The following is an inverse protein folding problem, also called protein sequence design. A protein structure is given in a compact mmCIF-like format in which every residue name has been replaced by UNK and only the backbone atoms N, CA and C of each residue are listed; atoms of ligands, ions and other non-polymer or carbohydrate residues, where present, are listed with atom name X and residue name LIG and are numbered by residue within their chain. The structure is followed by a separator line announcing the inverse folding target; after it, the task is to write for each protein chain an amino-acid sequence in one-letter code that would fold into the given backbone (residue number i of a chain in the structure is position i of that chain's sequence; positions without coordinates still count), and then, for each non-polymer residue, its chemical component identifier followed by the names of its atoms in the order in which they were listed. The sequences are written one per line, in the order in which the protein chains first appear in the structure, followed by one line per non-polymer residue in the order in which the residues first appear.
data_IF_068292436715
#
_entry.id   IF_068292436715
#
_cell.length_a   1.000
_cell.length_b   1.000
_cell.length_c   1.000
_cell.angle_alpha   90.00
_cell.angle_beta   90.00
_cell.angle_gamma   90.00
#
_symmetry.space_group_name_H-M   'P 1'
#
loop_
_entity.id
_entity.type
_entity.pdbx_description
1 polymer ?
#
# COMPACT_ATOMS: atom_id res chain seq x y z
N UNK A 1 10.39 21.57 3.13
CA UNK A 1 8.74 20.65 3.34
C UNK A 1 8.45 21.99 4.35
N UNK A 2 8.67 23.05 4.95
CA UNK A 2 8.22 23.53 5.99
C UNK A 2 7.84 24.86 5.02
N UNK A 3 8.66 25.29 3.93
CA UNK A 3 8.36 26.19 3.28
C UNK A 3 7.36 25.80 1.58
N UNK A 4 7.51 25.04 1.85
CA UNK A 4 6.32 23.97 0.73
C UNK A 4 5.13 23.81 1.48
N UNK A 5 4.86 23.83 2.29
CA UNK A 5 3.77 23.52 3.31
C UNK A 5 3.29 24.88 3.34
N UNK A 6 3.84 25.87 3.25
CA UNK A 6 3.59 27.21 3.57
C UNK A 6 2.91 27.78 3.11
N UNK A 7 3.50 27.68 1.49
CA UNK A 7 2.89 28.03 0.10
C UNK A 7 1.49 27.37 -0.42
N UNK A 8 1.45 26.12 0.01
CA UNK A 8 0.34 25.84 -0.46
C UNK A 8 -0.65 25.73 0.21
N UNK A 9 -0.23 26.45 1.74
CA UNK A 9 -1.57 26.87 2.61
C UNK A 9 -1.95 28.39 1.58
N UNK A 10 -0.93 29.35 1.82
CA UNK A 10 -1.21 30.65 1.14
C UNK A 10 -1.60 30.32 -0.01
N UNK A 11 -1.39 29.26 -0.79
CA UNK A 11 -2.18 29.59 -2.38
C UNK A 11 -3.57 29.18 -2.17
N UNK A 12 -3.64 28.17 -1.10
CA UNK A 12 -5.15 27.51 -1.33
C UNK A 12 -6.28 28.57 -0.90
N UNK A 13 -5.54 29.65 0.15
CA UNK A 13 -6.35 30.18 0.69
C UNK A 13 -6.75 31.53 -0.56
N UNK A 14 -5.63 31.67 -1.21
CA UNK A 14 -6.21 32.75 -2.60
C UNK A 14 -6.62 32.56 -3.22
N UNK A 15 -7.10 31.01 -3.64
CA UNK A 15 -8.48 30.65 -4.31
C UNK A 15 -9.60 30.00 -3.62
N UNK A 16 -9.58 31.04 -2.24
CA UNK A 16 -10.64 31.02 -1.51
C UNK A 16 -11.11 29.62 -0.35
N UNK A 17 -10.17 29.20 -0.76
CA UNK A 17 -10.29 27.65 0.14
C UNK A 17 -10.06 28.05 2.17
N UNK A 18 -11.15 28.20 2.92
CA UNK A 18 -11.21 28.53 4.21
C UNK A 18 -11.32 27.85 5.13
N UNK A 19 -11.37 26.11 4.46
CA UNK A 19 -11.32 25.12 5.04
C UNK A 19 -9.61 24.85 5.93
N UNK A 20 -10.03 24.35 7.30
CA UNK A 20 -8.43 23.50 7.71
C UNK A 20 -7.97 22.67 6.79
N UNK A 21 -6.44 22.99 6.85
CA UNK A 21 -5.81 21.88 6.15
C UNK A 21 -5.17 20.76 6.92
N UNK A 22 -5.20 19.34 6.52
CA UNK A 22 -4.48 18.79 6.98
C UNK A 22 -4.06 17.32 6.09
N UNK A 23 -3.23 16.87 6.51
CA UNK A 23 -1.90 15.91 5.91
C UNK A 23 -2.08 14.45 6.36
N UNK A 24 -1.75 13.41 5.10
CA UNK A 24 -1.82 11.81 5.83
C UNK A 24 -0.50 11.89 6.27
N UNK A 25 0.14 11.52 7.30
CA UNK A 25 1.41 11.01 8.10
C UNK A 25 1.47 9.17 7.84
N UNK A 26 2.78 8.86 7.46
CA UNK A 26 2.88 7.43 7.74
C UNK A 26 2.64 6.43 8.24
N UNK A 27 1.50 6.46 9.38
CA UNK A 27 1.13 5.64 10.18
C UNK A 27 -0.53 5.68 9.80
N UNK A 28 -0.76 6.15 8.67
CA UNK A 28 -2.60 6.10 8.29
C UNK A 28 -3.50 6.97 8.94
N UNK A 29 -2.96 7.87 9.57
CA UNK A 29 -3.71 9.08 10.16
C UNK A 29 -3.55 10.54 9.68
N UNK A 30 -4.44 11.51 10.11
CA UNK A 30 -4.21 12.89 9.92
C UNK A 30 -4.05 13.31 10.32
N UNK A 31 -2.87 14.26 10.54
CA UNK A 31 -2.78 15.62 11.25
C UNK A 31 -2.34 16.61 10.40
N UNK A 32 -2.52 17.77 11.42
CA UNK A 32 -2.71 19.28 11.18
C UNK A 32 -1.45 19.79 10.47
N UNK A 33 -1.14 20.54 9.32
CA UNK A 33 -0.55 21.14 8.26
C UNK A 33 0.05 21.72 9.82
N UNK A 34 0.25 22.15 10.72
CA UNK A 34 1.67 22.72 11.56
C UNK A 34 2.84 21.69 12.00
N UNK A 35 1.79 20.61 12.42
CA UNK A 35 2.36 19.43 12.86
C UNK A 35 3.47 18.47 12.09
N UNK A 36 2.81 18.87 10.66
CA UNK A 36 3.24 18.31 9.43
C UNK A 36 4.48 19.19 9.31
N UNK A 37 4.29 20.56 8.89
CA UNK A 37 5.65 21.24 9.05
C UNK A 37 6.64 21.66 10.37
N UNK A 38 6.14 20.67 11.51
CA UNK A 38 7.55 21.12 12.41
C UNK A 38 7.78 19.39 12.63
N UNK A 39 7.61 18.23 12.10
CA UNK A 39 7.33 17.04 11.94
C UNK A 39 7.32 16.54 10.70
N UNK A 40 8.65 16.70 9.24
CA UNK A 40 8.17 16.69 8.27
C UNK A 40 8.52 14.83 7.85
N UNK A 41 9.20 14.34 8.50
CA UNK A 41 9.42 13.07 8.34
C UNK A 41 8.27 12.19 8.55
N UNK A 42 7.15 12.53 9.01
CA UNK A 42 6.14 11.89 9.41
C UNK A 42 5.25 11.92 8.10
N UNK A 43 5.42 12.59 7.09
CA UNK A 43 4.88 12.56 5.50
C UNK A 43 5.41 11.65 4.54
N UNK A 44 6.81 11.22 5.23
CA UNK A 44 7.40 10.17 3.96
C UNK A 44 6.55 8.63 4.40
N UNK A 45 5.99 8.32 2.94
CA UNK A 45 5.07 6.99 2.58
C UNK A 45 3.60 7.69 3.01
N UNK A 46 3.39 9.26 3.15
CA UNK A 46 1.97 9.06 3.22
C UNK A 46 0.87 8.75 2.06
N UNK A 47 1.31 8.95 0.85
CA UNK A 47 0.41 8.76 -0.65
C UNK A 47 0.02 6.87 0.08
N UNK A 48 1.11 6.05 -0.04
CA UNK A 48 0.81 4.54 0.47
C UNK A 48 -0.15 4.17 1.55
N UNK A 49 0.45 4.45 2.26
CA UNK A 49 -0.68 4.72 3.76
C UNK A 49 -1.81 5.10 3.45
N UNK A 50 -2.58 6.27 2.82
CA UNK A 50 -3.91 6.20 2.27
C UNK A 50 -4.65 5.08 1.50
N UNK A 51 -3.47 4.79 0.46
CA UNK A 51 -4.13 3.31 -0.27
C UNK A 51 -3.83 2.43 0.80
N UNK A 52 -3.44 2.37 2.01
CA UNK A 52 -3.86 0.80 2.73
C UNK A 52 -4.42 1.19 3.48
N UNK A 53 -5.33 2.75 4.27
CA UNK A 53 -6.63 2.86 4.88
C UNK A 53 -8.00 2.28 3.71
N UNK A 54 -7.56 2.88 2.62
CA UNK A 54 -8.33 2.47 1.98
C UNK A 54 -9.11 0.95 1.16
N UNK A 55 -7.69 0.06 1.81
CA UNK A 55 -8.20 -0.95 1.21
C UNK A 55 -8.79 -1.59 2.50
N UNK A 56 -8.34 -1.22 3.83
CA UNK A 56 -9.13 -1.53 5.13
C UNK A 56 -10.59 -1.19 5.10
N UNK A 57 -10.63 -0.14 4.40
CA UNK A 57 -12.39 0.41 4.75
C UNK A 57 -13.36 -0.54 3.79
N UNK A 58 -12.58 -0.76 2.61
CA UNK A 58 -13.17 -1.92 1.55
C UNK A 58 -13.19 -3.25 2.24
N UNK A 59 -12.20 -3.71 3.10
CA UNK A 59 -12.24 -4.93 3.82
C UNK A 59 -13.34 -4.90 4.88
N UNK A 60 -13.73 -3.94 5.81
CA UNK A 60 -14.18 -4.06 6.72
C UNK A 60 -16.08 -3.79 5.95
N UNK A 61 -16.06 -3.07 4.67
CA UNK A 61 -17.15 -3.19 3.80
C UNK A 61 -18.12 -4.66 3.45
N UNK A 62 -16.91 -4.99 3.09
CA UNK A 62 -16.88 -6.38 2.49
C UNK A 62 -16.85 -7.84 3.44
N UNK A 63 -16.04 -7.26 4.73
CA UNK A 63 -16.50 -8.51 5.90
C UNK A 63 -14.67 -9.41 5.86
N UNK A 64 -13.88 -8.52 5.16
CA UNK A 64 -12.78 -9.47 5.01
C UNK A 64 -12.00 -9.30 6.19
N UNK A 65 -10.92 -10.50 6.93
CA UNK A 65 -10.17 -10.66 7.40
C UNK A 65 -8.44 -10.69 6.66
N UNK A 66 -8.26 -11.22 6.10
CA UNK A 66 -7.02 -11.25 5.20
C UNK A 66 -7.20 -10.89 4.02
N UNK A 67 -6.49 -9.79 3.81
CA UNK A 67 -6.52 -8.60 2.56
C UNK A 67 -5.28 -8.16 2.27
N UNK A 68 -4.24 -9.12 0.65
CA UNK A 68 -3.84 -8.41 -0.10
C UNK A 68 -3.71 -7.19 -0.64
N UNK A 69 -3.29 -5.52 -0.01
CA UNK A 69 -3.12 -4.64 -0.68
C UNK A 69 -2.46 -4.29 -1.53
N UNK A 70 -2.95 -4.41 -2.88
CA UNK A 70 -1.78 -4.31 -4.06
C UNK A 70 -2.05 -2.78 -4.58
N UNK A 71 -1.56 -1.58 -4.64
CA UNK A 71 -1.35 -0.57 -5.63
C UNK A 71 -0.18 -0.12 -6.28
N UNK A 72 -0.94 0.17 -7.40
CA UNK A 72 0.28 0.40 -8.00
C UNK A 72 -0.29 1.77 -9.68
N UNK A 73 0.78 2.36 -9.30
CA UNK A 73 0.66 3.66 -10.01
C UNK A 73 1.44 3.79 -11.72
N UNK A 74 1.96 5.09 -12.08
CA UNK A 74 3.15 5.15 -12.44
C UNK A 74 4.45 4.62 -12.38
N UNK A 75 4.82 5.25 -11.12
CA UNK A 75 6.40 4.77 -10.32
C UNK A 75 6.47 3.36 -9.91
N UNK A 76 5.39 3.28 -9.04
CA UNK A 76 5.98 2.10 -8.31
C UNK A 76 4.74 1.40 -7.80
N UNK A 77 4.92 -0.17 -7.23
CA UNK A 77 3.59 -0.86 -7.07
C UNK A 77 4.37 -1.19 -5.18
N UNK A 78 2.93 -0.94 -4.32
CA UNK A 78 3.27 -0.87 -2.94
C UNK A 78 2.22 -2.53 -2.41
N UNK A 79 2.75 -2.88 -1.93
CA UNK A 79 2.33 -4.12 -1.50
C UNK A 79 2.32 -4.27 0.27
N UNK A 80 0.69 -4.48 1.16
CA UNK A 80 0.49 -4.03 2.29
C UNK A 80 -0.37 -5.25 2.77
N UNK A 81 0.00 -5.90 3.95
CA UNK A 81 -0.94 -7.10 4.82
C UNK A 81 -1.92 -6.11 5.35
N UNK A 82 -3.15 -6.64 5.37
CA UNK A 82 -4.14 -6.19 5.99
C UNK A 82 -4.99 -7.51 6.94
N UNK A 83 -4.75 -7.62 8.10
CA UNK A 83 -5.98 -8.25 9.14
C UNK A 83 -6.48 -7.78 9.83
N UNK A 84 -8.06 -8.76 10.48
CA UNK A 84 -9.33 -8.15 10.71
C UNK A 84 -9.66 -6.41 10.70
N UNK A 85 -8.91 -5.78 9.44
CA UNK A 85 -9.36 -4.78 8.79
C UNK A 85 -8.47 -3.38 8.93
N UNK A 86 -7.09 -4.05 9.92
CA UNK A 86 -6.42 -2.86 10.08
C UNK A 86 -4.86 -3.50 8.95
N UNK A 87 -4.32 -2.48 8.80
CA UNK A 87 -2.75 -2.79 7.72
C UNK A 87 -2.00 -2.99 8.96
N UNK A 88 -0.59 -3.31 8.94
CA UNK A 88 0.26 -3.72 10.05
C UNK A 88 0.97 -2.85 9.78
N UNK A 89 0.98 -2.22 11.24
CA UNK A 89 2.09 -1.23 11.57
C UNK A 89 3.33 -1.56 11.95
N UNK A 90 4.62 -1.06 11.41
CA UNK A 90 6.06 -0.93 11.77
C UNK A 90 6.54 0.26 12.03
N UNK A 91 7.52 0.45 13.25
CA UNK A 91 7.96 1.48 13.81
C UNK A 91 9.18 2.16 13.33
N UNK A 92 9.72 1.62 12.52
CA UNK A 92 10.92 1.38 11.70
C UNK A 92 11.04 1.20 10.30
N UNK A 93 10.76 2.88 10.03
CA UNK A 93 11.00 2.57 7.87
C UNK A 93 12.54 2.40 7.81
N UNK A 94 12.95 1.70 6.54
CA UNK A 94 14.50 2.00 6.08
C UNK A 94 14.16 2.70 5.03
N UNK A 95 14.96 3.51 4.59
CA UNK A 95 15.26 4.27 3.15
C UNK A 95 16.99 3.66 2.72
N UNK A 96 16.55 4.01 1.29
CA UNK A 96 17.73 3.76 0.30
C UNK A 96 18.58 2.50 0.97
N UNK A 97 18.01 1.42 1.31
CA UNK A 97 18.29 -0.25 0.80
C UNK A 97 19.26 -0.43 0.50
N UNK A 98 20.09 -0.93 0.61
CA UNK A 98 21.12 -1.48 -0.55
C UNK A 98 21.59 -3.05 -0.97
N UNK A 99 20.33 -3.69 -0.17
CA UNK A 99 20.01 -4.96 -0.81
C UNK A 99 18.20 -4.70 -0.88
N UNK A 100 17.49 -5.11 -2.00
CA UNK A 100 16.34 -4.97 -2.43
C UNK A 100 15.25 -5.45 -1.46
N UNK A 101 15.41 -6.68 -0.98
CA UNK A 101 14.32 -7.68 0.16
C UNK A 101 15.32 -7.87 0.95
N UNK A 102 16.34 -7.09 1.73
CA UNK A 102 16.78 -7.48 3.42
C UNK A 102 16.72 -6.42 4.25
N UNK A 103 15.62 -6.95 5.11
CA UNK A 103 15.51 -5.70 6.25
C UNK A 103 17.06 -5.87 6.92
N UNK A 104 17.33 -4.43 7.70
CA UNK A 104 18.55 -3.83 8.23
C UNK A 104 19.96 -4.08 6.84
N UNK A 105 19.61 -3.61 6.10
CA UNK A 105 20.24 -3.16 4.73
C UNK A 105 20.30 -1.40 4.52
N UNK A 106 19.37 -0.98 5.21
CA UNK A 106 18.75 0.57 4.92
C UNK A 106 19.45 1.70 6.20
N UNK A 107 18.82 2.48 6.11
CA UNK A 107 19.12 3.60 7.23
C UNK A 107 18.04 3.47 7.69
N UNK A 108 17.62 3.57 8.90
CA UNK A 108 16.35 3.29 9.95
C UNK A 108 15.89 4.79 10.20
N UNK A 109 14.84 4.79 10.33
CA UNK A 109 13.72 6.19 10.48
C UNK A 109 13.01 5.65 10.99
N UNK A 110 13.17 5.93 12.48
CA UNK A 110 12.29 5.76 13.82
C UNK A 110 11.01 6.76 13.77
N UNK A 111 10.12 6.54 13.04
CA UNK A 111 8.29 6.74 12.96
C UNK A 111 7.51 5.21 12.99
N UNK A 112 5.94 6.05 13.13
CA UNK A 112 5.26 4.86 12.61
C UNK A 112 4.68 4.80 11.42
N UNK A 113 4.75 3.94 10.91
CA UNK A 113 4.63 3.68 9.68
C UNK A 113 3.67 2.88 9.03
N UNK A 114 2.92 2.34 8.40
CA UNK A 114 2.30 1.38 7.56
C UNK A 114 3.42 -0.04 7.04
N UNK A 115 3.53 -1.19 7.39
CA UNK A 115 4.32 -1.98 6.90
C UNK A 115 3.45 -2.59 5.99
N UNK A 116 4.98 -1.97 4.51
CA UNK A 116 4.63 -2.73 3.02
C UNK A 116 5.91 -2.39 2.40
N UNK A 117 5.56 -3.27 1.44
CA UNK A 117 7.07 -3.45 0.51
C UNK A 117 6.68 -2.46 -0.70
N UNK A 118 7.47 -1.53 -1.22
CA UNK A 118 7.47 -0.93 -2.25
C UNK A 118 8.57 -1.39 -3.15
N UNK A 119 7.53 -1.60 -4.19
CA UNK A 119 8.52 -2.54 -5.81
C UNK A 119 8.77 -0.84 -6.60
N UNK A 120 9.88 -0.77 -7.53
CA UNK A 120 10.43 0.14 -8.24
C UNK A 120 9.74 -0.15 -10.11
N UNK A 121 8.47 -0.76 -9.46
CA UNK A 121 7.68 -1.26 -10.24
C UNK A 121 5.82 -0.56 -11.16
N UNK A 122 6.37 0.57 -12.08
CA UNK A 122 4.37 1.07 -12.17
C UNK A 122 4.55 1.00 -13.65
N UNK A 123 3.37 1.50 -14.13
CA UNK A 123 3.64 1.59 -15.52
C UNK A 123 4.04 2.18 -16.20
N UNK A 124 5.11 3.28 -15.82
CA UNK A 124 6.19 3.66 -16.37
C UNK A 124 7.57 3.14 -16.39
N UNK A 125 8.06 2.65 -15.58
CA UNK A 125 9.06 1.54 -15.55
C UNK A 125 9.39 1.14 -16.83
N UNK A 126 11.09 1.79 -16.55
CA UNK A 126 11.77 1.72 -18.13
C UNK A 126 12.34 -0.11 -18.15
N UNK A 127 12.19 -0.90 -19.49
CA UNK A 127 12.57 -1.82 -19.48
C UNK A 127 13.88 -1.89 -20.34
N UNK A 128 14.91 -2.65 -20.47
CA UNK A 128 16.27 -2.93 -20.62
C UNK A 128 16.32 -4.57 -20.64
N UNK A 129 17.88 -4.49 -21.65
CA UNK A 129 17.92 -5.81 -21.95
C UNK A 129 19.44 -5.57 -21.15
N UNK A 130 19.54 -6.42 -20.53
CA UNK A 130 20.97 -6.64 -19.41
C UNK A 130 22.24 -7.06 -19.89
N UNK A 131 23.51 -7.25 -19.35
CA UNK A 131 24.30 -8.01 -19.50
C UNK A 131 24.74 -9.70 -19.73
N UNK A 132 23.20 -10.51 -19.20
CA UNK A 132 23.04 -11.29 -19.29
C UNK A 132 22.14 -12.03 -20.69
N UNK A 133 21.76 -10.95 -21.16
CA UNK A 133 20.67 -11.11 -22.23
C UNK A 133 19.51 -11.25 -21.67
N UNK A 134 18.80 -10.56 -20.40
CA UNK A 134 17.38 -10.81 -19.87
C UNK A 134 17.01 -9.50 -19.94
N UNK A 135 15.78 -9.64 -20.18
CA UNK A 135 14.43 -8.61 -19.87
C UNK A 135 14.64 -8.41 -18.23
N UNK A 136 15.04 -6.54 -18.04
CA UNK A 136 15.11 -6.15 -16.80
C UNK A 136 13.42 -4.86 -16.80
N UNK A 137 13.33 -4.59 -15.50
CA UNK A 137 11.95 -3.62 -16.08
C UNK A 137 12.71 -2.79 -14.29
N UNK A 138 12.73 -1.31 -14.36
CA UNK A 138 12.82 -0.45 -13.63
C UNK A 138 14.26 -0.71 -13.20
N UNK A 139 14.98 0.24 -11.59
CA UNK A 139 13.63 0.97 -11.03
C UNK A 139 14.10 2.51 -11.73
N UNK A 140 14.55 2.72 -12.81
CA UNK A 140 13.92 3.59 -13.68
C UNK A 140 12.57 3.67 -14.40
N UNK A 141 12.22 5.01 -13.86
CA UNK A 141 10.54 5.40 -14.46
C UNK A 141 10.57 6.61 -15.95
N UNK A 142 9.93 6.48 -16.75
CA UNK A 142 9.92 7.35 -17.98
C UNK A 142 8.88 8.61 -17.30
N UNK A 143 8.97 8.41 -15.98
CA UNK A 143 7.97 9.56 -15.65
C UNK A 143 6.71 9.92 -16.54
N UNK A 144 6.37 11.05 -16.17
CA UNK A 144 5.25 11.23 -16.73
C UNK A 144 5.20 12.51 -18.30
N UNK A 145 6.63 12.79 -18.40
CA UNK A 145 6.91 13.21 -19.00
C UNK A 145 8.91 12.77 -19.63
N UNK A 146 9.40 12.59 -20.31
CA UNK A 146 8.71 12.52 -21.42
C UNK A 146 7.43 11.18 -21.75
N UNK A 147 7.04 10.14 -20.49
CA UNK A 147 6.52 9.26 -20.61
C UNK A 147 7.20 7.99 -21.31
N UNK A 148 6.60 7.42 -20.94
CA UNK A 148 6.27 5.79 -22.02
C UNK A 148 6.26 6.39 -23.32
N UNK A 149 6.89 5.49 -24.31
CA UNK A 149 6.99 5.75 -26.14
C UNK A 149 5.54 6.05 -26.51
N UNK A 150 4.11 5.36 -25.82
CA UNK A 150 2.87 5.54 -26.58
C UNK A 150 2.79 6.85 -26.34
N UNK A 151 2.67 7.84 -25.62
CA UNK A 151 1.97 9.16 -24.88
C UNK A 151 2.75 9.91 -26.29
N UNK A 152 3.96 9.87 -26.71
CA UNK A 152 4.37 10.58 -28.18
C UNK A 152 4.41 11.71 -27.60
N UNK A 153 5.43 12.17 -26.31
CA UNK A 153 6.00 13.02 -25.48
C UNK A 153 7.57 13.00 -26.16
N UNK A 154 8.51 12.57 -26.57
CA UNK A 154 9.52 12.36 -27.10
C UNK A 154 10.13 10.97 -26.05
N UNK A 155 9.39 10.07 -25.28
CA UNK A 155 9.63 8.78 -25.17
C UNK A 155 10.22 8.01 -26.27
N UNK A 156 11.54 7.60 -25.73
CA UNK A 156 11.98 6.65 -27.08
C UNK A 156 12.24 4.69 -26.55
N UNK A 157 11.60 4.96 -24.98
CA UNK A 157 12.66 3.65 -24.61
C UNK A 157 11.13 2.80 -23.90
N UNK A 158 11.01 1.60 -24.37
CA UNK A 158 9.86 0.80 -23.41
C UNK A 158 9.60 0.65 -22.45
N UNK A 159 8.14 1.24 -21.99
CA UNK A 159 7.88 0.98 -20.44
C UNK A 159 6.83 0.36 -20.19
N UNK A 160 6.16 -0.24 -18.95
CA UNK A 160 5.01 -1.27 -18.96
C UNK A 160 3.90 -0.45 -19.49
N UNK A 161 3.89 0.40 -20.02
CA UNK A 161 2.39 0.60 -20.45
C UNK A 161 2.28 0.38 -21.90
N UNK A 162 3.71 0.47 -22.30
CA UNK A 162 3.96 0.36 -23.40
C UNK A 162 3.66 -1.26 -24.09
N UNK A 163 4.08 -2.35 -23.04
CA UNK A 163 4.01 -3.46 -23.30
C UNK A 163 1.80 -3.44 -23.20
N UNK A 164 1.43 -2.76 -22.02
CA UNK A 164 0.22 -3.18 -21.46
C UNK A 164 -0.77 -2.62 -22.86
N UNK A 165 -0.36 -1.76 -23.54
CA UNK A 165 -1.20 -1.07 -24.60
C UNK A 165 -1.21 -2.31 -26.15
N UNK A 166 0.42 -2.98 -25.87
CA UNK A 166 0.24 -3.80 -27.36
C UNK A 166 -0.05 -5.09 -27.12
N UNK A 167 -0.17 -5.26 -25.62
CA UNK A 167 -1.15 -6.62 -25.09
C UNK A 167 -2.19 -6.27 -25.28
N UNK A 168 -3.02 -5.69 -25.59
CA UNK A 168 -4.42 -5.25 -25.66
C UNK A 168 -5.14 -4.59 -24.30
N UNK A 169 -4.74 -4.82 -23.07
CA UNK A 169 -5.12 -4.21 -21.70
C UNK A 169 -5.35 -2.76 -22.35
N UNK A 170 -4.95 -1.96 -22.42
CA UNK A 170 -5.54 -0.62 -22.78
C UNK A 170 -6.14 0.19 -24.17
N UNK A 171 -7.02 1.00 -23.81
CA UNK A 171 -7.47 1.53 -25.46
C UNK A 171 -6.92 3.12 -25.46
N UNK A 172 -6.07 2.92 -26.78
CA UNK A 172 -5.51 4.34 -27.33
C UNK A 172 -5.72 5.27 -27.47
N UNK A 173 -7.44 5.48 -27.40
CA UNK A 173 -8.15 6.77 -27.65
C UNK A 173 -9.36 6.78 -26.38
N UNK A 174 -9.14 6.24 -25.32
CA UNK A 174 -9.70 6.21 -24.27
C UNK A 174 -9.01 6.43 -22.72
N UNK A 175 -7.52 6.19 -22.76
CA UNK A 175 -6.54 6.69 -21.98
C UNK A 175 -6.41 7.79 -21.25
N UNK A 176 -6.90 7.88 -19.98
CA UNK A 176 -7.00 8.66 -19.06
C UNK A 176 -8.12 9.52 -19.70
N UNK A 177 -9.25 9.04 -19.46
CA UNK A 177 -10.37 10.16 -19.73
C UNK A 177 -10.55 10.48 -21.56
N UNK A 178 -9.66 9.76 -22.18
CA UNK A 178 -9.40 10.44 -23.39
C UNK A 178 -7.99 11.66 -23.43
N UNK A 179 -7.58 11.91 -22.23
CA UNK A 179 -6.82 13.08 -22.33
C UNK A 179 -5.26 12.70 -23.17
N UNK A 180 -5.03 11.59 -23.24
CA UNK A 180 -3.56 10.97 -23.88
C UNK A 180 -4.34 9.74 -24.78
N UNK A 181 -4.26 10.37 -25.91
CA UNK A 181 -3.96 9.02 -26.96
C UNK A 181 -3.28 8.59 -27.24
N UNK A 182 -2.94 7.07 -26.78
CA UNK A 182 -1.75 6.54 -27.32
C UNK A 182 -1.81 6.10 -28.34
N UNK A 183 -0.05 6.29 -28.83
CA UNK A 183 0.42 5.59 -29.69
C UNK A 183 1.03 4.05 -29.73
N UNK A 184 -0.14 3.17 -30.51
CA UNK A 184 0.88 2.03 -30.98
C UNK A 184 1.93 1.64 -31.90
N UNK A 185 2.01 2.56 -32.67
CA UNK A 185 3.09 2.53 -33.30
C UNK A 185 4.63 2.79 -32.72
N UNK A 186 4.36 4.03 -32.14
CA UNK A 186 5.46 3.65 -31.04
C UNK A 186 6.09 2.87 -30.10
N UNK A 187 5.02 2.64 -29.05
CA UNK A 187 5.14 1.21 -28.34
C UNK A 187 6.21 -0.10 -29.22
N UNK A 188 5.61 -0.13 -30.75
CA UNK A 188 5.99 -1.08 -31.39
C UNK A 188 7.57 -1.44 -31.57
N UNK A 189 7.94 0.27 -31.76
CA UNK A 189 9.29 0.70 -32.33
C UNK A 189 9.78 0.71 -31.53
N UNK A 190 9.44 1.00 -29.55
CA UNK A 190 10.64 0.66 -29.12
C UNK A 190 10.93 -0.26 -28.44
N UNK A 191 9.34 -1.20 -28.22
CA UNK A 191 9.96 -2.40 -28.06
C UNK A 191 10.69 -3.26 -28.77
N UNK A 192 10.52 -2.97 -30.18
CA UNK A 192 11.50 -3.69 -31.24
C UNK A 192 12.66 -3.22 -30.66
N UNK A 193 13.12 -2.18 -30.57
CA UNK A 193 14.39 -1.59 -31.07
C UNK A 193 15.65 -1.80 -29.65
N UNK A 194 14.24 -1.42 -28.32
CA UNK A 194 15.04 -1.56 -27.12
C UNK A 194 15.50 -3.28 -26.27
N UNK A 195 14.36 -4.16 -27.26
CA UNK A 195 14.39 -5.77 -26.67
C UNK A 195 14.32 -6.54 -28.14
N UNK A 196 13.57 -6.52 -29.06
CA UNK A 196 12.92 -7.54 -29.92
C UNK A 196 15.09 -7.12 -30.74
N UNK A 197 15.25 -6.71 -31.03
CA UNK A 197 16.69 -6.87 -31.67
C UNK A 197 17.89 -7.43 -31.51
N UNK A 198 17.67 -7.36 -29.44
CA UNK A 198 18.60 -7.75 -29.00
C UNK A 198 17.91 -9.46 -28.50
N UNK A 199 16.86 -9.56 -28.52
CA UNK A 199 16.34 -10.77 -28.15
C UNK A 199 16.09 -11.72 -29.13
N UNK A 200 15.73 -11.28 -30.43
CA UNK A 200 15.35 -11.55 -31.38
C UNK A 200 14.19 -12.05 -31.31
N UNK A 201 13.01 -11.77 -30.90
CA UNK A 201 11.92 -11.47 -30.35
C UNK A 201 11.15 -10.12 -31.11
N UNK A 202 9.99 -10.71 -31.92
CA UNK A 202 8.41 -9.93 -32.09
C UNK A 202 8.10 -8.50 -31.21
N UNK A 203 7.62 -7.42 -31.40
CA UNK A 203 6.83 -6.35 -30.94
C UNK A 203 5.93 -7.47 -29.74
N UNK A 204 5.00 -8.03 -30.15
CA UNK A 204 4.23 -8.49 -29.17
C UNK A 204 4.87 -10.16 -28.38
N UNK A 205 6.06 -10.75 -28.03
CA UNK A 205 6.78 -11.42 -27.61
C UNK A 205 7.55 -10.23 -26.23
N UNK A 206 7.86 -9.22 -26.88
CA UNK A 206 8.87 -8.45 -26.00
C UNK A 206 8.06 -7.88 -25.15
N UNK A 207 6.56 -7.69 -25.64
CA UNK A 207 5.70 -7.20 -24.64
C UNK A 207 5.21 -7.51 -23.85
N UNK A 208 5.49 -8.86 -23.61
CA UNK A 208 4.66 -10.05 -22.96
C UNK A 208 6.01 -10.61 -21.91
N UNK A 209 7.17 -10.90 -22.47
CA UNK A 209 8.18 -10.79 -21.97
C UNK A 209 8.51 -9.77 -20.93
N UNK A 210 8.24 -8.33 -21.14
CA UNK A 210 8.37 -7.22 -20.35
C UNK A 210 7.25 -7.49 -19.30
N UNK A 211 5.92 -7.74 -19.62
CA UNK A 211 4.76 -7.95 -18.59
C UNK A 211 5.05 -8.98 -17.65
N UNK A 212 5.63 -10.19 -18.21
CA UNK A 212 5.88 -11.16 -17.17
C UNK A 212 7.06 -10.80 -15.99
N UNK A 213 8.25 -10.26 -16.41
CA UNK A 213 9.13 -10.02 -15.67
C UNK A 213 8.72 -8.87 -14.54
N UNK A 214 7.65 -8.08 -14.89
CA UNK A 214 6.98 -7.57 -13.94
C UNK A 214 6.31 -7.59 -12.92
N UNK A 215 5.28 -8.30 -13.57
CA UNK A 215 4.24 -8.92 -12.72
C UNK A 215 5.24 -10.35 -11.88
N UNK A 216 6.06 -11.09 -12.01
CA UNK A 216 6.83 -11.83 -11.54
C UNK A 216 7.87 -11.06 -9.79
N UNK A 217 8.31 -10.06 -10.58
CA UNK A 217 9.37 -8.69 -9.88
C UNK A 217 8.04 -8.41 -8.50
N UNK A 218 7.03 -8.34 -9.08
CA UNK A 218 5.72 -8.17 -7.93
C UNK A 218 5.22 -8.89 -7.07
N UNK A 219 5.28 -10.39 -7.77
CA UNK A 219 5.30 -11.58 -6.74
C UNK A 219 5.73 -11.67 -6.11
N UNK A 220 7.36 -11.61 -6.45
CA UNK A 220 8.23 -11.97 -5.52
C UNK A 220 8.48 -10.78 -4.30
N UNK A 221 8.41 -9.94 -4.76
CA UNK A 221 7.97 -8.95 -3.41
C UNK A 221 6.89 -9.36 -2.43
N UNK A 222 5.74 -9.83 -3.28
CA UNK A 222 4.28 -9.96 -2.06
C UNK A 222 4.68 -11.23 -1.04
N UNK A 223 5.57 -12.58 -2.21
CA UNK A 223 5.99 -13.63 -1.28
C UNK A 223 7.30 -12.98 0.01
N UNK A 224 7.87 -12.38 -0.16
CA UNK A 224 9.27 -12.15 0.90
C UNK A 224 8.22 -11.32 1.55
N UNK A 225 7.45 -10.32 1.56
CA UNK A 225 6.72 -9.29 2.58
C UNK A 225 5.73 -10.24 3.24
N UNK A 226 5.54 -11.42 2.85
CA UNK A 226 4.32 -12.29 3.32
C UNK A 226 4.89 -13.07 4.22
N UNK A 227 6.12 -14.05 3.95
CA UNK A 227 7.29 -14.89 4.56
C UNK A 227 7.49 -13.96 5.79
N UNK A 228 8.40 -12.70 5.64
CA UNK A 228 9.19 -11.71 6.41
C UNK A 228 8.07 -11.52 8.29
N UNK A 229 6.61 -11.44 7.36
CA UNK A 229 5.62 -11.67 8.33
C UNK A 229 5.21 -12.12 9.16
N UNK A 230 5.72 -13.49 8.73
CA UNK A 230 4.89 -15.23 9.00
C UNK A 230 3.48 -15.38 8.36
N UNK A 231 3.40 -14.59 7.41
CA UNK A 231 2.14 -14.97 6.39
C UNK A 231 2.35 -16.06 5.49
N UNK A 232 0.71 -17.02 5.40
CA UNK A 232 0.72 -17.87 4.12
C UNK A 232 -0.60 -17.28 3.15
N UNK A 233 -0.46 -16.49 1.65
CA UNK A 233 -0.72 -15.64 0.75
C UNK A 233 -2.20 -16.50 0.87
N UNK A 234 -2.32 -17.75 0.72
CA UNK A 234 -3.97 -18.68 1.33
C UNK A 234 -4.66 -17.98 1.74
N UNK A 235 -5.63 -18.07 1.32
CA UNK A 235 -7.14 -17.25 1.71
C UNK A 235 -7.37 -16.12 1.78
N UNK A 236 -5.79 -15.64 1.33
CA UNK A 236 -6.72 -13.75 0.98
C UNK A 236 -7.30 -13.53 0.05
N UNK A 237 -7.46 -12.49 0.00
CA UNK A 237 -8.44 -11.63 -1.23
C UNK A 237 -7.68 -10.57 -1.76
N UNK A 238 -7.05 -10.18 -2.54
CA UNK A 238 -6.25 -9.22 -2.67
C UNK A 238 -7.56 -8.31 -3.35
N UNK A 239 -7.07 -6.66 -2.99
CA UNK A 239 -7.48 -5.68 -3.22
C UNK A 239 -6.87 -4.73 -4.11
N UNK A 240 -7.06 -4.47 -5.67
CA UNK A 240 -6.21 -4.04 -6.23
C UNK A 240 -6.78 -2.65 -6.50
N UNK A 241 -5.77 -1.55 -6.59
CA UNK A 241 -6.17 0.13 -6.92
C UNK A 241 -4.92 0.28 -7.55
N UNK A 242 -5.08 1.95 -7.81
CA UNK A 242 -4.18 2.61 -8.64
C UNK A 242 -4.42 2.62 -9.92
N UNK A 243 -3.87 3.30 -10.62
CA UNK A 243 -4.40 3.33 -12.54
C UNK A 243 -3.89 2.07 -13.00
N UNK A 244 -2.47 1.69 -12.56
CA UNK A 244 -2.39 0.40 -13.42
C UNK A 244 -2.63 -0.64 -12.47
N UNK A 245 -2.65 -1.08 -11.08
CA UNK A 245 -2.46 -2.64 -10.45
C UNK A 245 -4.14 -3.26 -11.07
N UNK A 246 -4.80 -2.78 -11.74
CA UNK A 246 -5.93 -3.88 -12.19
C UNK A 246 -6.00 -4.37 -13.52
N UNK A 247 -4.39 -3.76 -14.24
CA UNK A 247 -4.45 -4.49 -15.31
C UNK A 247 -3.77 -5.60 -15.15
N UNK A 248 -2.60 -5.86 -13.38
CA UNK A 248 -1.89 -6.99 -13.51
C UNK A 248 -2.79 -7.91 -12.69
N UNK A 249 -3.93 -7.40 -11.74
CA UNK A 249 -4.33 -7.98 -10.23
C UNK A 249 -4.49 -9.43 -10.65
N UNK A 250 -5.04 -9.61 -12.19
CA UNK A 250 -5.72 -11.26 -12.46
C UNK A 250 -4.15 -12.20 -12.03
N UNK A 251 -3.40 -11.69 -13.23
CA UNK A 251 -1.85 -12.26 -13.22
C UNK A 251 -1.29 -12.49 -12.62
N UNK A 252 -1.23 -11.66 -11.01
CA UNK A 252 -0.24 -11.42 -9.88
C UNK A 252 -1.50 -12.30 -9.23
N UNK A 253 -2.74 -12.06 -8.96
CA UNK A 253 -3.24 -13.50 -8.30
C UNK A 253 -3.07 -15.06 -8.75
N UNK A 254 -2.92 -15.34 -10.12
CA UNK A 254 -2.28 -16.48 -10.00
C UNK A 254 -1.07 -16.80 -9.77
N UNK A 255 0.04 -15.68 -9.68
CA UNK A 255 1.26 -16.17 -9.40
C UNK A 255 1.31 -16.32 -8.14
N UNK A 256 0.86 -15.80 -7.21
CA UNK A 256 0.62 -15.96 -5.61
C UNK A 256 -0.62 -17.10 -5.33
N UNK A 257 -0.98 -17.58 -5.72
CA UNK A 257 -2.04 -18.63 -5.50
C UNK A 257 -3.12 -18.20 -5.15
N UNK A 258 -3.61 -17.01 -5.19
CA UNK A 258 -4.71 -15.88 -4.33
C UNK A 258 -6.02 -16.05 -4.72
N UNK A 259 -6.86 -16.82 -4.85
CA UNK A 259 -8.19 -16.88 -5.23
C UNK A 259 -9.55 -16.76 -5.82
N UNK A 260 -9.00 -15.29 -4.94
CA UNK A 260 -10.34 -13.71 -5.34
C UNK A 260 -9.25 -12.62 -5.32
N UNK A 261 -9.98 -11.50 -6.71
CA UNK A 261 -9.45 -10.32 -6.34
C UNK A 261 -10.45 -9.39 -6.10
N UNK A 262 -10.50 -7.99 -5.54
CA UNK A 262 -11.57 -6.98 -5.22
C UNK A 262 -10.95 -5.73 -6.18
N UNK A 263 -11.48 -5.37 -6.66
CA UNK A 263 -11.65 -4.21 -7.87
C UNK A 263 -12.22 -2.94 -7.08
N UNK A 264 -12.59 -1.82 -6.30
CA UNK A 264 -13.31 -1.10 -5.93
C UNK A 264 -13.77 -0.14 -6.72
N UNK A 265 -15.05 0.80 -6.80
CA UNK A 265 -14.98 1.80 -7.64
C UNK A 265 -14.37 3.04 -6.91
N UNK A 266 -13.40 3.11 -7.69
CA UNK A 266 -12.58 4.56 -7.72
C UNK A 266 -11.28 3.86 -7.33
N UNK A 267 -10.76 2.35 -7.72
CA UNK A 267 -9.69 2.09 -8.01
C UNK A 267 -8.92 2.51 -8.22
N UNK A 268 -8.76 3.86 -9.34
CA UNK A 268 -7.44 4.98 -9.78
C UNK A 268 -7.26 5.59 -9.03
N UNK A 269 -8.35 6.00 -8.03
CA UNK A 269 -7.85 7.24 -7.37
C UNK A 269 -8.33 6.78 -5.64
N UNK A 270 -7.69 5.45 -5.30
CA UNK A 270 -8.30 4.61 -4.09
C UNK A 270 -7.37 5.23 -2.70
N UNK A 271 -6.17 5.99 -3.31
CA UNK A 271 -5.09 6.67 -2.07
C UNK A 271 -5.79 7.90 -1.48
N UNK A 272 -6.45 9.05 -2.88
CA UNK A 272 -6.77 9.86 -2.29
C UNK A 272 -7.92 9.70 -1.36
N UNK A 273 -8.95 8.68 -1.75
CA UNK A 273 -10.74 7.95 -1.05
C UNK A 273 -10.15 7.91 0.13
N UNK A 274 -8.73 7.19 0.40
CA UNK A 274 -8.24 6.52 1.79
C UNK A 274 -8.13 7.78 2.53
N UNK A 275 -7.46 9.29 2.21
CA UNK A 275 -7.56 10.31 3.16
C UNK A 275 -8.63 11.03 3.42
N UNK A 276 -9.74 10.37 2.82
CA UNK A 276 -11.32 10.81 3.70
C UNK A 276 -11.53 10.09 3.94
N UNK A 277 -10.87 8.80 4.72
CA UNK A 277 -11.55 8.26 5.55
C UNK A 277 -10.61 7.46 6.86
N UNK A 278 -9.51 8.60 6.66
CA UNK A 278 -8.33 7.90 7.67
C UNK A 278 -8.74 9.01 8.85
N UNK A 279 -8.63 8.15 10.16
CA UNK A 279 -8.62 8.92 11.72
C UNK A 279 -7.88 10.29 11.46
N UNK A 280 -8.19 10.68 12.84
CA UNK A 280 -7.45 11.75 13.16
C UNK A 280 -6.26 10.86 14.26
N UNK A 281 -5.30 11.12 14.39
CA UNK A 281 -4.30 10.27 15.12
C UNK A 281 -3.39 10.90 15.43
N UNK A 282 -2.30 10.53 16.64
CA UNK A 282 -1.43 11.14 16.92
C UNK A 282 -0.62 10.39 18.35
N UNK A 283 0.66 9.74 17.76
CA UNK A 283 1.14 8.45 18.55
C UNK A 283 2.19 9.18 19.20
N UNK A 284 1.95 9.32 20.28
CA UNK A 284 3.44 9.43 21.45
C UNK A 284 4.28 8.59 21.91
N UNK A 285 5.13 8.95 21.31
CA UNK A 285 6.70 7.77 22.08
C UNK A 285 7.54 8.50 23.00
N UNK A 286 7.76 6.88 23.98
CA UNK A 286 9.31 8.03 24.87
C UNK A 286 10.06 6.81 24.85
N UNK A 287 11.19 7.05 24.68
CA UNK A 287 12.51 6.48 25.03
C UNK A 287 12.99 6.49 25.98
N UNK A 288 12.46 5.66 27.06
CA UNK A 288 13.01 5.22 28.45
C UNK A 288 13.48 4.16 28.81
N UNK A 289 14.48 4.16 28.96
CA UNK A 289 15.25 2.88 28.87
C UNK A 289 14.36 2.30 30.80
N UNK A 290 14.40 0.92 30.70
CA UNK A 290 13.56 0.36 31.83
C UNK A 290 14.01 -1.44 32.00
N UNK A 291 14.74 -1.59 33.14
CA UNK A 291 15.16 -3.18 33.48
C UNK A 291 14.00 -3.68 34.12
N UNK A 292 13.63 -4.83 33.31
CA UNK A 292 12.09 -5.16 34.51
C UNK A 292 12.06 -5.68 35.81
N UNK A 293 13.77 -6.10 36.63
CA UNK A 293 14.52 -6.00 37.69
C UNK A 293 14.23 -4.07 38.70
N UNK A 294 13.97 -3.26 37.97
CA UNK A 294 13.56 -1.92 38.24
C UNK A 294 12.58 -1.56 37.89
N UNK A 295 11.49 -2.17 37.92
CA UNK A 295 10.23 -1.75 37.59
C UNK A 295 9.52 -0.93 38.41
N UNK A 296 9.00 -0.03 37.94
CA UNK A 296 8.45 1.30 39.40
C UNK A 296 7.03 1.82 38.61
N UNK A 297 6.09 1.30 39.03
CA UNK A 297 4.48 1.32 38.79
C UNK A 297 4.24 2.54 38.59
N UNK A 298 4.92 3.85 39.68
CA UNK A 298 4.44 5.39 39.42
C UNK A 298 4.99 5.72 38.62
N UNK A 299 6.63 5.40 38.36
CA UNK A 299 6.91 6.17 36.98
C UNK A 299 6.18 5.84 35.61
N UNK A 300 5.79 4.65 35.68
CA UNK A 300 5.13 4.06 34.68
C UNK A 300 4.04 4.44 34.05
N UNK A 301 3.44 5.17 34.93
CA UNK A 301 1.49 5.44 35.22
C UNK A 301 1.80 6.59 34.73
N UNK A 302 2.71 7.76 35.65
CA UNK A 302 3.08 8.85 35.58
C UNK A 302 3.33 9.38 33.90
N UNK A 303 4.08 8.53 33.27
CA UNK A 303 4.98 8.19 31.48
C UNK A 303 3.57 8.62 30.63
N UNK A 304 2.71 7.34 31.19
CA UNK A 304 1.75 7.10 30.46
C UNK A 304 0.01 7.61 30.10
N UNK A 305 0.83 8.67 31.33
CA UNK A 305 -0.50 9.65 31.60
C UNK A 305 0.01 11.00 30.69
N UNK A 306 1.52 11.30 31.29
CA UNK A 306 1.56 12.69 30.11
C UNK A 306 1.55 12.31 29.02
N UNK A 307 1.63 10.77 28.56
CA UNK A 307 1.79 10.46 26.66
C UNK A 307 0.38 10.48 26.13
N UNK A 308 -0.62 10.20 26.86
CA UNK A 308 -1.71 9.98 26.90
C UNK A 308 -2.66 11.38 26.51
N UNK A 309 -2.19 12.44 27.14
CA UNK A 309 -2.46 13.63 27.38
C UNK A 309 -2.25 14.63 25.97
N UNK A 310 -0.73 14.46 25.85
CA UNK A 310 -0.48 15.02 24.59
C UNK A 310 -1.02 14.66 23.70
N UNK A 311 -1.18 13.20 23.21
CA UNK A 311 -1.68 12.35 22.06
C UNK A 311 -3.39 13.36 21.90
N UNK A 312 -3.98 13.01 23.48
CA UNK A 312 -5.29 13.24 23.17
C UNK A 312 -5.81 15.25 23.08
N UNK A 313 -4.73 15.94 23.61
CA UNK A 313 -4.42 17.09 23.11
C UNK A 313 -4.67 17.74 21.28
N UNK A 314 -3.37 16.63 21.32
CA UNK A 314 -3.14 16.71 19.87
C UNK A 314 -4.77 16.62 18.61
N UNK A 315 -5.46 15.25 19.43
CA UNK A 315 -6.87 14.99 18.58
C UNK A 315 -7.65 16.16 18.69
N UNK A 316 -7.98 16.38 19.96
CA UNK A 316 -9.04 17.01 20.46
C UNK A 316 -8.67 19.14 19.62
N UNK A 317 -7.80 18.90 19.35
CA UNK A 317 -7.40 20.32 18.18
C UNK A 317 -7.72 19.92 16.83
N UNK A 318 -7.51 18.81 16.60
CA UNK A 318 -8.39 18.79 15.53
C UNK A 318 -10.00 18.61 15.33
N UNK A 319 -10.28 17.50 15.63
CA UNK A 319 -11.89 17.09 16.32
C UNK A 319 -12.49 17.61 17.22
N UNK A 320 -12.52 18.62 17.82
CA UNK A 320 -13.02 18.71 19.02
C UNK A 320 -14.43 17.77 20.10
N UNK A 321 -15.32 17.22 19.35
CA UNK A 321 -16.61 16.57 19.56
C UNK A 321 -15.98 14.72 19.35
N UNK A 322 -15.54 14.70 18.55
CA UNK A 322 -15.27 13.12 18.24
C UNK A 322 -15.02 12.01 19.57
N UNK A 323 -15.22 11.00 19.76
CA UNK A 323 -14.64 9.76 20.34
C UNK A 323 -13.43 9.57 20.13
N UNK A 324 -12.49 9.78 21.54
CA UNK A 324 -11.05 9.25 21.13
C UNK A 324 -10.39 7.70 22.22
N UNK A 325 -10.38 7.46 21.40
CA UNK A 325 -9.55 5.85 21.59
C UNK A 325 -8.15 5.91 21.82
N UNK A 326 -7.54 5.71 22.82
CA UNK A 326 -6.49 5.23 23.10
C UNK A 326 -5.58 3.57 23.13
N UNK A 327 -4.41 3.63 22.00
CA UNK A 327 -4.24 2.48 21.93
C UNK A 327 -2.74 2.18 22.93
N UNK A 328 -2.40 1.75 24.13
CA UNK A 328 -1.14 1.30 24.53
C UNK A 328 -0.35 0.46 23.99
N UNK A 329 0.68 0.14 24.27
CA UNK A 329 2.22 -0.67 24.06
C UNK A 329 3.25 -0.24 24.75
N UNK A 330 4.07 -1.23 25.01
CA UNK A 330 5.62 -1.03 24.78
C UNK A 330 6.13 -1.89 24.26
N UNK A 331 7.70 -1.37 23.66
CA UNK A 331 8.87 -2.32 23.05
C UNK A 331 9.48 -2.96 24.09
N UNK A 332 10.04 -4.25 24.09
CA UNK A 332 10.03 -4.91 25.24
C UNK A 332 10.95 -6.35 24.39
N UNK A 333 11.97 -6.46 25.01
CA UNK A 333 13.45 -7.53 24.30
C UNK A 333 13.90 -8.13 25.64
N UNK A 334 14.61 -9.29 25.46
CA UNK A 334 15.87 -9.86 26.40
C UNK A 334 16.86 -8.76 26.03
N UNK A 335 17.63 -8.80 27.46
CA UNK A 335 18.58 -8.19 27.81
C UNK A 335 19.85 -8.38 26.51
N UNK A 336 20.58 -7.24 25.87
CA UNK A 336 21.14 -7.62 24.65
C UNK A 336 20.82 -8.18 23.65
N UNK A 337 19.64 -8.58 23.51
CA UNK A 337 19.04 -8.62 21.74
C UNK A 337 18.78 -7.77 21.19
N UNK A 338 19.19 -7.22 19.98
CA UNK A 338 19.06 -6.31 18.50
C UNK A 338 17.89 -5.38 18.62
N UNK A 339 16.86 -6.75 18.49
CA UNK A 339 15.15 -7.13 18.27
C UNK A 339 14.23 -6.19 19.43
N UNK A 340 13.12 -6.07 19.39
CA UNK A 340 12.36 -5.35 20.40
C UNK A 340 11.01 -5.76 19.34
N UNK A 341 9.90 -6.64 20.55
CA UNK A 341 8.65 -7.00 19.91
C UNK A 341 7.44 -5.57 20.99
N UNK A 342 6.55 -5.33 19.98
CA UNK A 342 5.56 -4.60 20.65
C UNK A 342 4.97 -5.45 21.23
N UNK A 343 4.54 -5.18 22.60
CA UNK A 343 3.52 -5.73 23.64
C UNK A 343 2.46 -4.75 23.99
N UNK A 344 0.94 -5.02 23.34
CA UNK A 344 -0.06 -4.36 24.15
C UNK A 344 -0.17 -4.57 25.49
N UNK A 345 -1.03 -2.87 26.05
CA UNK A 345 -1.60 -3.08 26.97
C UNK A 345 -2.84 -2.21 27.12
N UNK A 346 -3.68 -2.61 27.75
CA UNK A 346 -4.86 -2.50 28.26
C UNK A 346 -4.46 -1.20 29.30
N UNK A 347 -6.20 -0.76 29.43
CA UNK A 347 -6.14 0.46 30.78
C UNK A 347 -5.54 0.21 31.73
N UNK A 348 -6.70 -1.16 32.07
CA UNK A 348 -5.88 -1.51 33.26
C UNK A 348 -4.22 -1.83 33.64
N UNK A 349 -3.97 -2.52 32.77
CA UNK A 349 -2.59 -2.55 32.66
C UNK A 349 -1.51 -1.29 32.83
N UNK A 350 -2.41 -0.40 32.65
CA UNK A 350 -2.13 1.49 32.99
C UNK A 350 -2.12 1.79 34.29
N UNK A 351 -3.34 1.36 34.70
CA UNK A 351 -3.99 1.67 36.01
C UNK A 351 -3.42 1.80 37.13
N UNK A 352 -3.12 0.59 37.06
CA UNK A 352 -2.13 -0.66 37.98
C UNK A 352 -1.04 -1.37 37.10
N UNK A 353 -0.08 -0.74 36.93
CA UNK A 353 1.01 -1.45 36.69
C UNK A 353 1.67 -2.56 37.47
N UNK A 354 1.85 -3.84 36.69
CA UNK A 354 2.32 -4.77 37.82
C UNK A 354 3.12 -5.27 36.53
N UNK A 355 4.59 -5.69 37.96
CA UNK A 355 5.97 -6.26 36.88
C UNK A 355 5.48 -7.75 36.29
N UNK A 356 4.65 -8.59 37.25
CA UNK A 356 4.51 -10.05 37.01
C UNK A 356 3.21 -10.24 35.31
N UNK A 357 2.37 -9.04 35.52
CA UNK A 357 1.85 -9.14 34.65
C UNK A 357 2.67 -8.59 33.38
N UNK A 358 3.50 -7.73 33.03
CA UNK A 358 4.01 -7.04 31.78
C UNK A 358 5.12 -8.25 31.31
N UNK A 359 5.87 -8.85 32.22
CA UNK A 359 6.85 -9.97 32.05
C UNK A 359 5.91 -11.22 31.25
N UNK A 360 4.48 -11.59 31.89
CA UNK A 360 3.81 -12.67 31.06
C UNK A 360 3.39 -12.03 30.08
N UNK A 361 3.43 -11.08 29.65
CA UNK A 361 2.75 -10.38 28.38
C UNK A 361 3.91 -10.67 27.29
N UNK A 362 5.04 -10.30 27.70
CA UNK A 362 6.31 -10.33 26.83
C UNK A 362 6.78 -11.78 26.49
N UNK A 363 6.53 -12.76 27.42
CA UNK A 363 6.97 -13.83 27.65
C UNK A 363 5.62 -14.59 26.34
N UNK A 364 4.45 -14.55 26.98
CA UNK A 364 3.44 -15.10 26.08
C UNK A 364 3.45 -14.73 24.65
N UNK A 365 3.71 -13.58 23.97
CA UNK A 365 3.95 -12.70 22.81
C UNK A 365 5.38 -13.19 22.18
N UNK A 366 6.24 -13.32 23.07
CA UNK A 366 7.48 -13.96 22.32
C UNK A 366 7.66 -15.29 22.13
N UNK A 367 7.05 -16.09 23.02
CA UNK A 367 6.78 -17.61 22.61
C UNK A 367 5.76 -17.82 21.40
N UNK A 368 4.80 -17.08 21.62
CA UNK A 368 3.90 -16.98 20.14
C UNK A 368 4.96 -16.14 19.20
N UNK A 369 5.46 -15.67 18.97
CA UNK A 369 6.34 -15.22 17.58
C UNK A 369 7.56 -16.01 17.32
N UNK A 370 8.53 -17.03 18.27
CA UNK A 370 9.67 -17.71 18.45
C UNK A 370 9.70 -19.13 19.07
N UNK A 371 8.56 -19.80 19.59
CA UNK A 371 8.41 -21.05 19.41
C UNK A 371 8.64 -21.13 21.10
N UNK A 372 9.26 -20.12 21.96
CA UNK A 372 9.52 -20.39 23.29
C UNK A 372 9.93 -18.67 23.44
N UNK A 373 9.95 -19.09 25.18
CA UNK A 373 10.58 -17.50 25.90
C UNK A 373 12.19 -18.72 26.31
N UNK A 374 12.69 -17.67 26.49
CA UNK A 374 14.35 -17.38 27.13
C UNK A 374 13.87 -17.48 28.43
N UNK A 375 14.18 -18.84 29.68
CA UNK A 375 13.79 -18.93 31.02
C UNK A 375 15.22 -17.84 31.96
N UNK A 376 15.40 -17.16 32.77
CA UNK A 376 16.20 -16.20 33.49
C UNK A 376 17.19 -15.55 32.74
N UNK A 377 16.58 -15.28 31.54
CA UNK A 377 17.10 -14.01 31.00
C UNK A 377 16.53 -12.90 31.05
N UNK A 378 17.11 -11.42 31.52
CA UNK A 378 16.80 -10.14 32.08
C UNK A 378 15.92 -9.52 30.73
N UNK A 379 14.61 -9.02 30.73
CA UNK A 379 13.89 -8.42 30.21
C UNK A 379 13.99 -6.85 29.99
N UNK A 380 13.91 -6.04 29.66
CA UNK A 380 14.05 -4.72 29.17
C UNK A 380 12.91 -4.29 28.38
N UNK A 381 12.32 -2.84 28.33
CA UNK A 381 11.51 -1.91 28.10
C UNK A 381 12.11 -0.56 27.57
N UNK A 382 12.19 -0.28 25.84
CA UNK A 382 12.93 0.62 25.55
C UNK A 382 11.91 1.56 24.93
N UNK A 383 10.82 1.15 24.42
CA UNK A 383 10.40 2.29 24.05
C UNK A 383 8.72 2.58 24.76
N UNK A 384 8.04 3.17 24.83
CA UNK A 384 6.52 3.60 25.63
C UNK A 384 5.78 3.79 24.58
N UNK A 385 4.71 3.95 24.01
CA UNK A 385 4.23 4.42 23.16
C UNK A 385 2.43 4.38 23.37
N UNK A 386 1.93 5.77 23.19
CA UNK A 386 0.27 6.05 22.96
C UNK A 386 0.10 6.27 21.85
N UNK A 387 -0.83 5.80 21.60
CA UNK A 387 -1.95 6.31 20.22
C UNK A 387 -2.92 6.65 20.39
N UNK A 388 -3.44 7.77 20.25
CA UNK A 388 -4.82 8.71 20.34
C UNK A 388 -5.37 8.69 18.78
N UNK A 389 -6.72 8.28 18.73
CA UNK A 389 -7.12 8.35 17.30
C UNK A 389 -8.69 8.54 17.72
N UNK A 390 -9.29 9.37 16.68
CA UNK A 390 -10.94 9.29 16.62
C UNK A 390 -11.05 7.95 16.06
N UNK A 391 -12.38 7.38 16.12
CA UNK A 391 -13.43 6.69 15.90
C UNK A 391 -13.02 6.51 14.26
N UNK A 392 -12.72 5.69 13.58
CA UNK A 392 -12.54 5.25 12.13
C UNK A 392 -14.28 5.56 11.81
N UNK A 393 -14.20 6.48 10.47
CA UNK A 393 -15.72 6.10 9.90
C UNK A 393 -16.13 4.66 9.63
N UNK A 394 -17.36 4.22 10.60
CA UNK A 394 -18.12 2.87 10.37
C UNK A 394 -18.18 2.55 8.90
N UNK A 395 -17.47 1.14 8.16
CA UNK A 395 -17.75 1.39 6.91
C UNK A 395 -19.28 0.58 6.68
N UNK A 396 -19.75 1.36 6.18
CA UNK A 396 -21.55 0.69 5.99
C UNK A 396 -20.96 -0.48 4.97
N UNK A 397 -21.85 -1.81 5.74
CA UNK A 397 -21.31 -3.26 4.60
C UNK A 397 -22.45 -2.58 3.61
N UNK A 398 -21.27 -3.48 2.49
CA UNK A 398 -21.92 -3.60 1.37
C UNK A 398 -22.96 -4.45 0.84
N UNK A 399 -23.75 -3.41 0.29
CA UNK A 399 -25.47 -4.45 0.09
C UNK A 399 -25.06 -5.52 -0.67
N UNK A 400 -25.63 -6.61 -0.49
CA UNK A 400 -25.25 -7.94 -1.17
C UNK A 400 -25.82 -8.35 -1.92
N UNK A 401 -25.22 -8.27 -3.70
CA UNK A 401 -25.45 -8.76 -4.27
C UNK A 401 -27.43 -9.20 -4.69
N UNK A 402 -28.02 -9.07 -5.69
CA UNK A 402 -29.09 -9.98 -6.09
C UNK A 402 -28.76 -11.55 -6.42
N UNK A 403 -29.31 -12.20 -5.91
CA UNK A 403 -28.66 -13.65 -5.85
C UNK A 403 -28.86 -13.85 -7.67
N UNK A 404 -29.84 -13.04 -8.81
CA UNK A 404 -29.42 -13.35 -10.10
C UNK A 404 -28.74 -12.50 -10.55
N UNK A 405 -27.86 -13.34 -11.37
CA UNK A 405 -26.94 -13.25 -12.27
C UNK A 405 -27.25 -12.34 -13.44
N UNK A 406 -26.89 -10.87 -13.36
CA UNK A 406 -27.91 -10.20 -14.49
C UNK A 406 -26.66 -10.03 -15.71
N UNK A 407 -27.18 -10.62 -17.04
CA UNK A 407 -26.22 -10.60 -18.14
C UNK A 407 -26.01 -8.70 -18.23
N UNK A 408 -24.28 -9.02 -18.14
CA UNK A 408 -23.89 -7.31 -19.05
C UNK A 408 -23.76 -7.07 -20.55
N UNK A 409 -24.38 -6.07 -20.79
CA UNK A 409 -23.79 -5.83 -22.36
C UNK A 409 -22.62 -5.47 -22.68
N UNK A 410 -21.88 -5.89 -23.69
CA UNK A 410 -20.19 -5.86 -23.77
C UNK A 410 -20.76 -4.12 -24.76
N UNK A 411 -19.99 -3.44 -24.76
CA UNK A 411 -19.34 -2.29 -25.80
C UNK A 411 -19.18 -2.63 -26.61
N UNK A 412 -17.92 -3.51 -26.95
CA UNK A 412 -17.55 -4.18 -28.18
C UNK A 412 -16.78 -5.35 -27.89
N UNK A 413 -15.70 -5.92 -28.60
CA UNK A 413 -14.70 -6.68 -28.66
C UNK A 413 -13.17 -5.96 -28.65
N UNK A 414 -12.30 -6.62 -28.04
CA UNK A 414 -10.53 -6.27 -27.99
C UNK A 414 -10.02 -7.57 -28.25
N UNK A 415 -8.72 -7.94 -29.03
CA UNK A 415 -8.24 -8.58 -28.76
C UNK A 415 -6.84 -8.31 -27.65
N UNK A 416 -7.22 -9.33 -26.51
CA UNK A 416 -6.92 -9.25 -25.50
C UNK A 416 -5.71 -10.76 -25.64
N UNK A 417 -4.24 -10.06 -25.01
CA UNK A 417 -3.08 -11.47 -25.06
C UNK A 417 -3.27 -11.90 -23.72
N UNK A 418 -3.62 -13.01 -23.61
CA UNK A 418 -3.86 -14.05 -22.20
C UNK A 418 -2.21 -14.40 -21.88
N UNK A 419 -1.27 -13.89 -20.68
CA UNK A 419 -0.68 -14.19 -20.63
C UNK A 419 -0.27 -15.38 -20.27
N UNK A 420 -1.07 -16.28 -19.51
CA UNK A 420 -0.96 -17.90 -18.99
C UNK A 420 -1.17 -18.47 -19.94
N UNK A 421 -1.83 -18.35 -21.45
CA UNK A 421 -2.01 -19.24 -22.27
C UNK A 421 -1.12 -18.90 -23.44
N UNK A 422 -0.33 -17.86 -23.47
CA UNK A 422 0.57 -17.35 -24.89
C UNK A 422 -0.37 -17.01 -26.13
N UNK A 423 -1.62 -16.52 -25.72
CA UNK A 423 -2.34 -16.51 -27.37
C UNK A 423 -2.89 -15.14 -27.00
N UNK A 424 -3.31 -14.14 -28.30
CA UNK A 424 -4.59 -13.71 -28.20
C UNK A 424 -6.16 -13.84 -28.51
N UNK A 425 -6.67 -13.34 -27.24
CA UNK A 425 -8.06 -13.73 -27.44
C UNK A 425 -8.83 -12.59 -27.34
N UNK A 426 -10.05 -12.66 -28.49
CA UNK A 426 -10.98 -12.04 -28.42
C UNK A 426 -11.85 -11.82 -27.43
N UNK A 427 -11.63 -10.79 -26.59
CA UNK A 427 -12.14 -10.35 -24.88
C UNK A 427 -13.07 -9.66 -25.28
N UNK A 428 -14.30 -9.53 -24.57
CA UNK A 428 -15.72 -8.52 -24.16
C UNK A 428 -14.99 -7.36 -23.57
N UNK A 429 -15.30 -6.01 -23.87
CA UNK A 429 -15.20 -4.63 -23.14
C UNK A 429 -16.65 -4.31 -22.35
N UNK A 430 -16.59 -4.19 -21.55
CA UNK A 430 -17.54 -3.24 -21.00
C UNK A 430 -16.94 -2.39 -19.85
N UNK A 431 -18.08 -0.84 -19.86
CA UNK A 431 -18.33 -0.31 -18.88
C UNK A 431 -18.71 -0.04 -17.49
N UNK A 432 -17.65 -0.28 -16.84
CA UNK A 432 -18.25 -0.21 -15.66
C UNK A 432 -19.74 0.47 -14.92
N UNK A 433 -19.43 1.59 -15.49
CA UNK A 433 -20.47 2.26 -15.23
C UNK A 433 -22.27 1.40 -15.69
N UNK A 434 -21.84 1.25 -16.44
CA UNK A 434 -23.46 0.36 -17.11
C UNK A 434 -23.30 -0.95 -16.45
N UNK A 435 -22.66 -1.84 -15.56
CA UNK A 435 -22.81 -2.65 -14.53
C UNK A 435 -23.64 -2.55 -13.56
N UNK A 436 -24.56 -3.15 -13.64
CA UNK A 436 -25.76 -2.87 -12.68
C UNK A 436 -25.48 -4.14 -11.02
N UNK A 437 -25.88 -3.62 -10.32
CA UNK A 437 -25.25 -4.71 -9.09
C UNK A 437 -25.85 -6.38 -9.45
N UNK A 438 -25.27 -6.81 -9.01
CA UNK A 438 -25.06 -8.65 -9.42
C UNK A 438 -25.19 -8.62 -10.45
N UNK A 439 -24.29 -7.78 -11.45
CA UNK A 439 -24.05 -8.33 -13.03
C UNK A 439 -23.07 -9.70 -13.21
N UNK A 440 -23.29 -10.61 -13.57
CA UNK A 440 -21.79 -11.67 -13.79
C UNK A 440 -20.94 -11.38 -15.63
N UNK A 441 -20.38 -11.37 -15.69
CA UNK A 441 -19.01 -11.09 -16.59
C UNK A 441 -18.57 -12.53 -16.87
N UNK A 442 -18.31 -12.66 -17.94
CA UNK A 442 -17.27 -14.05 -18.43
C UNK A 442 -16.05 -13.84 -18.62
N UNK A 443 -15.40 -14.53 -17.98
CA UNK A 443 -13.85 -14.09 -18.81
C UNK A 443 -13.20 -14.96 -19.84
N UNK A 444 -12.38 -14.85 -20.34
CA UNK A 444 -12.26 -13.43 -20.65
C UNK A 444 -12.29 -12.18 -21.06
N UNK A 445 -11.79 -10.94 -20.06
CA UNK A 445 -12.90 -9.39 -20.47
C UNK A 445 -12.54 -8.28 -20.06
N UNK A 446 -12.64 -7.24 -20.16
CA UNK A 446 -11.93 -5.79 -19.85
C UNK A 446 -13.05 -5.67 -19.73
N UNK A 447 -13.14 -4.44 -18.27
CA UNK A 447 -13.85 -3.64 -17.36
C UNK A 447 -13.08 -2.25 -17.58
N UNK A 448 -13.83 -1.22 -18.23
CA UNK A 448 -13.23 0.15 -18.47
C UNK A 448 -13.68 1.04 -17.46
N UNK A 449 -12.83 1.75 -16.66
CA UNK A 449 -13.38 3.22 -15.71
C UNK A 449 -12.40 4.19 -17.19
N UNK A 450 -12.51 5.84 -16.25
CA UNK A 450 -11.89 6.85 -16.13
C UNK A 450 -10.47 7.06 -15.68
N UNK A 451 -10.27 5.87 -14.91
CA UNK A 451 -8.75 6.40 -14.49
C UNK A 451 -8.05 4.86 -14.78
N UNK A 452 -8.96 3.66 -14.96
CA UNK A 452 -8.30 2.35 -14.86
C UNK A 452 -8.51 1.50 -15.85
N UNK A 453 -8.06 0.37 -15.65
CA UNK A 453 -9.00 -0.98 -16.73
C UNK A 453 -8.87 -2.14 -16.22
N UNK A 454 -9.65 -3.00 -15.78
CA UNK A 454 -9.69 -4.17 -15.28
C UNK A 454 -9.53 -5.55 -16.10
N UNK A 455 -8.81 -6.19 -16.30
CA UNK A 455 -8.03 -7.51 -17.20
C UNK A 455 -8.95 -8.70 -16.13
#
# INVERSE_FOLDING_TARGET
MKSYLGRLAQSLAQEGAECPIFLMHSGGGIISLENAAEFPVRLVESGPAGGAVFAADIAARHGLDKVLSFDMGGTTAKICLIKNQSPKTARVFEVARSYRFKKGSGMPISIPVIDMVEIGAGGGSLAHVDGMNQIRVGPESAGSEPGPACYGRGGTRPAVTDADLILGKLDPESFAGGAIPLSIAQSVSALAVHLGEKLEMDPLEAAWGLAEVVDENMANAARVHAVENGEDLAGYTMIAFGGAAPLHAARLCEKLGVGRCLVPQGAGVGSAIGFLRAPFSFEANRSVFMRMVHFNPEVIKSLFVEMAQEATKFVRSCDATAPIFADYKVYMRYAGQGWEIPVPLTQTHIDVPDHDTYLALFESLYAKLFGRSVAGMEVEITVWSVNAATATIKAERAAKAPSIGLNATPLGQRDLFDAALGVATASQVFARADLALGSVVQGPALITEEETTVV
#
